data_IF_555238706938
#
_entry.id   IF_555238706938
#
_cell.length_a   1.000
_cell.length_b   1.000
_cell.length_c   1.000
_cell.angle_alpha   90.00
_cell.angle_beta   90.00
_cell.angle_gamma   90.00
#
_symmetry.space_group_name_H-M   'P 1'
#
loop_
_entity.id
_entity.type
_entity.pdbx_description
1 polymer ?
#
# COMPACT_ATOMS: atom_id res chain seq x y z
N UNK A 1 -8.57 -8.84 4.92
CA UNK A 1 -9.20 -8.20 3.51
C UNK A 1 -8.95 -10.05 3.07
N UNK A 2 -10.08 -10.26 1.86
CA UNK A 2 -10.22 -11.23 1.46
C UNK A 2 -11.06 -11.36 0.06
N UNK A 3 -10.80 -12.02 -1.37
CA UNK A 3 -11.43 -11.99 -2.40
C UNK A 3 -11.90 -13.13 -2.49
N UNK A 4 -13.54 -12.91 -2.62
CA UNK A 4 -14.01 -14.47 -3.45
C UNK A 4 -14.35 -13.72 -5.28
N UNK A 5 -13.22 -14.27 -6.25
CA UNK A 5 -13.42 -14.52 -7.25
C UNK A 5 -15.04 -14.83 -7.78
N UNK A 6 -15.08 -16.36 -7.32
CA UNK A 6 -16.32 -16.80 -7.92
C UNK A 6 -17.55 -15.86 -7.56
N UNK A 7 -17.83 -15.65 -6.77
CA UNK A 7 -18.97 -14.31 -6.19
C UNK A 7 -18.57 -12.81 -6.96
N UNK A 8 -17.78 -12.26 -6.79
CA UNK A 8 -17.06 -11.12 -7.36
C UNK A 8 -17.31 -10.43 -5.75
N UNK A 9 -17.18 -10.98 -4.70
CA UNK A 9 -17.10 -10.62 -3.30
C UNK A 9 -16.00 -10.20 -2.75
N UNK A 10 -15.49 -9.35 -1.95
CA UNK A 10 -14.25 -8.22 -1.15
C UNK A 10 -14.99 -8.28 0.23
N UNK A 11 -13.99 -9.18 1.25
CA UNK A 11 -14.20 -9.01 2.66
C UNK A 11 -13.74 -7.87 3.37
N UNK A 12 -14.18 -6.81 3.86
CA UNK A 12 -13.08 -5.95 4.14
C UNK A 12 -13.75 -5.59 5.72
N UNK A 13 -12.54 -4.62 6.43
CA UNK A 13 -12.90 -4.55 7.59
C UNK A 13 -13.73 -4.00 8.25
N UNK A 14 -14.08 -2.50 7.47
CA UNK A 14 -15.09 -1.81 7.31
C UNK A 14 -15.27 -0.94 5.91
N UNK A 15 -16.87 -1.27 6.00
CA UNK A 15 -17.22 -0.95 5.09
C UNK A 15 -17.87 1.12 4.80
N UNK A 16 -16.92 1.67 6.11
CA UNK A 16 -17.23 3.36 6.33
C UNK A 16 -16.24 3.56 4.84
N UNK A 17 -17.01 5.11 4.28
CA UNK A 17 -16.66 5.46 2.61
C UNK A 17 -16.96 4.88 1.65
N UNK A 18 -17.26 3.71 1.73
CA UNK A 18 -18.06 2.60 0.95
C UNK A 18 -19.72 3.22 0.60
N UNK A 19 -20.37 3.39 -0.39
CA UNK A 19 -21.61 2.89 -0.77
C UNK A 19 -21.96 2.73 -2.06
N UNK A 20 -23.43 1.74 -2.54
CA UNK A 20 -23.82 1.24 -3.45
C UNK A 20 -24.18 2.19 -4.28
N UNK A 21 -22.96 1.74 -5.61
CA UNK A 21 -22.92 2.35 -6.93
C UNK A 21 -22.50 3.43 -7.00
N UNK A 22 -21.04 3.35 -5.75
CA UNK A 22 -19.58 4.23 -5.76
C UNK A 22 -19.09 3.06 -6.21
N UNK A 23 -17.57 3.94 -6.62
CA UNK A 23 -16.16 3.23 -7.31
C UNK A 23 -15.10 2.80 -5.71
N UNK A 24 -14.59 1.98 -5.88
CA UNK A 24 -13.48 1.79 -4.85
C UNK A 24 -12.43 1.12 -5.86
N UNK A 25 -10.93 1.26 -4.98
CA UNK A 25 -9.83 0.45 -6.15
C UNK A 25 -9.27 -0.70 -5.02
N UNK A 26 -9.08 -1.78 -5.95
CA UNK A 26 -8.14 -2.39 -5.34
C UNK A 26 -6.92 -2.13 -5.81
N UNK A 27 -5.86 -2.39 -4.88
CA UNK A 27 -4.57 -2.12 -5.05
C UNK A 27 -3.67 -2.93 -4.05
N UNK A 28 -2.34 -3.63 -4.57
CA UNK A 28 -1.15 -4.28 -4.15
C UNK A 28 -0.25 -3.90 -3.78
N UNK A 29 0.00 -3.70 -2.53
CA UNK A 29 1.01 -2.61 -2.30
C UNK A 29 2.50 -3.39 -1.97
N UNK A 30 2.87 -4.81 -2.07
CA UNK A 30 4.21 -5.55 -1.54
C UNK A 30 3.68 -6.57 -2.49
N UNK A 31 4.70 -7.33 -2.27
CA UNK A 31 5.11 -8.66 -2.96
C UNK A 31 6.23 -9.09 -4.06
N UNK A 32 6.69 -7.58 -4.70
CA UNK A 32 8.20 -7.75 -5.27
C UNK A 32 9.34 -8.51 -4.58
N UNK A 33 9.31 -9.29 -5.43
CA UNK A 33 11.08 -10.48 -4.65
C UNK A 33 12.07 -9.66 -5.42
N UNK A 34 13.14 -10.03 -4.23
CA UNK A 34 14.41 -9.59 -4.38
C UNK A 34 15.86 -10.37 -4.72
N UNK A 35 16.82 -10.34 -4.66
CA UNK A 35 18.06 -10.79 -4.95
C UNK A 35 18.38 -10.71 -3.58
N UNK A 36 18.60 -11.58 -2.68
CA UNK A 36 18.98 -11.59 -1.24
C UNK A 36 20.31 -12.05 -0.84
N UNK A 37 21.34 -12.34 -2.20
CA UNK A 37 22.18 -13.45 -2.41
C UNK A 37 23.21 -12.34 -1.53
N UNK A 38 24.13 -12.90 -0.92
CA UNK A 38 25.56 -12.09 -0.58
C UNK A 38 26.52 -11.60 -1.79
N UNK A 39 25.63 -11.08 -2.82
CA UNK A 39 26.50 -10.68 -4.09
C UNK A 39 26.48 -9.39 -4.93
N UNK A 40 27.01 -9.13 -5.37
CA UNK A 40 27.09 -7.14 -5.96
C UNK A 40 25.12 -6.98 -7.04
N UNK A 41 24.76 -8.09 -6.78
CA UNK A 41 23.21 -8.32 -7.22
C UNK A 41 21.96 -7.91 -6.29
N UNK A 42 22.39 -8.22 -5.00
CA UNK A 42 21.84 -7.69 -3.75
C UNK A 42 20.91 -6.61 -4.30
N UNK A 43 19.60 -6.45 -4.16
CA UNK A 43 18.26 -5.52 -3.79
C UNK A 43 18.12 -5.12 -5.31
N UNK A 44 18.41 -6.31 -6.42
CA UNK A 44 18.05 -6.39 -7.46
C UNK A 44 16.45 -6.87 -7.43
N UNK A 45 15.61 -6.05 -8.19
CA UNK A 45 14.59 -6.59 -8.20
C UNK A 45 14.20 -7.99 -8.87
N UNK A 46 13.80 -9.20 -8.92
CA UNK A 46 13.75 -10.48 -9.53
C UNK A 46 12.32 -10.71 -10.26
N UNK A 47 11.56 -10.31 -9.72
CA UNK A 47 9.82 -10.64 -9.84
C UNK A 47 9.26 -9.79 -9.18
N UNK A 48 8.22 -8.70 -9.85
CA UNK A 48 6.99 -7.53 -9.27
C UNK A 48 5.99 -8.66 -8.11
N UNK A 49 6.00 -10.09 -8.45
CA UNK A 49 5.25 -10.60 -7.37
C UNK A 49 3.56 -9.59 -6.89
N UNK A 50 2.86 -8.91 -8.70
CA UNK A 50 1.86 -8.34 -8.44
C UNK A 50 2.03 -7.04 -7.91
N UNK A 51 2.93 -6.69 -7.25
CA UNK A 51 2.98 -5.49 -6.56
C UNK A 51 3.01 -4.15 -7.36
N UNK A 52 2.16 -3.07 -6.99
CA UNK A 52 1.72 -2.09 -7.92
C UNK A 52 1.08 -2.25 -8.49
N UNK A 53 0.07 -3.74 -8.78
CA UNK A 53 -1.12 -3.91 -9.88
C UNK A 53 -2.07 -3.07 -9.06
N UNK A 54 -3.35 -2.41 -9.58
CA UNK A 54 -4.50 -1.90 -9.53
C UNK A 54 -5.49 -2.01 -10.57
N UNK A 55 -6.76 -1.95 -10.41
CA UNK A 55 -7.83 -1.50 -10.95
C UNK A 55 -8.88 -0.92 -9.60
N UNK A 56 -9.84 -0.15 -11.14
CA UNK A 56 -11.06 0.55 -9.92
C UNK A 56 -11.96 -0.50 -10.24
N UNK A 57 -13.00 -0.57 -9.29
CA UNK A 57 -14.12 -1.21 -9.39
C UNK A 57 -15.61 -0.62 -9.04
N UNK A 58 -16.68 -0.67 -8.96
CA UNK A 58 -17.99 -0.64 -8.85
C UNK A 58 -18.70 -1.57 -8.07
N UNK A 59 -19.27 -0.91 -7.10
CA UNK A 59 -19.89 -2.06 -5.77
C UNK A 59 -21.49 -1.76 -6.34
N UNK A 60 -22.07 -2.57 -6.40
CA UNK A 60 -23.27 -3.77 -6.45
C UNK A 60 -23.91 -3.66 -5.42
N UNK A 61 -23.29 -3.75 -4.07
CA UNK A 61 -24.43 -3.85 -3.10
C UNK A 61 -22.98 -4.00 -1.70
N UNK A 62 -23.61 -3.63 -0.75
CA UNK A 62 -23.05 -3.81 0.77
C UNK A 62 -23.61 -4.24 1.59
N UNK A 63 -23.00 -5.89 1.73
CA UNK A 63 -23.95 -5.92 2.93
C UNK A 63 -22.94 -6.74 4.35
N UNK A 64 -22.89 -6.12 5.36
CA UNK A 64 -22.37 -6.43 6.40
C UNK A 64 -20.79 -5.52 6.29
N UNK A 65 -20.08 -6.57 5.92
CA UNK A 65 -18.42 -6.04 6.06
C UNK A 65 -18.49 -6.99 4.37
N UNK A 66 -19.05 -7.23 3.52
CA UNK A 66 -19.35 -8.25 2.32
C UNK A 66 -19.83 -7.17 1.77
N UNK A 67 -18.89 -6.79 0.48
CA UNK A 67 -18.73 -5.95 -0.75
C UNK A 67 -19.20 -6.67 -2.60
N UNK A 68 -19.98 -6.40 -3.15
CA UNK A 68 -20.25 -7.14 -4.13
C UNK A 68 -19.43 -6.44 -5.38
N UNK A 69 -19.26 -6.67 -5.46
CA UNK A 69 -18.72 -5.83 -7.59
C UNK A 69 -19.73 -6.41 -8.68
N UNK A 70 -20.07 -5.38 -9.49
CA UNK A 70 -20.66 -5.04 -10.34
C UNK A 70 -20.24 -5.76 -11.79
N UNK A 71 -18.78 -5.77 -11.65
CA UNK A 71 -18.09 -6.40 -12.51
C UNK A 71 -17.19 -7.28 -11.92
N UNK A 72 -16.66 -8.75 -12.86
CA UNK A 72 -15.57 -8.96 -12.27
C UNK A 72 -14.06 -8.44 -12.57
N UNK A 73 -13.06 -8.69 -11.37
CA UNK A 73 -11.90 -8.50 -11.40
C UNK A 73 -11.08 -8.62 -12.61
N UNK A 74 -10.47 -7.89 -13.21
CA UNK A 74 -9.43 -8.14 -14.16
C UNK A 74 -8.48 -8.85 -13.83
N UNK A 75 -7.65 -8.58 -12.60
CA UNK A 75 -6.43 -9.53 -11.92
C UNK A 75 -7.03 -10.29 -10.81
N UNK A 76 -5.72 -11.07 -10.99
CA UNK A 76 -5.83 -11.78 -9.77
C UNK A 76 -4.46 -11.32 -8.80
N UNK A 77 -4.95 -11.29 -7.36
CA UNK A 77 -4.12 -10.31 -6.41
C UNK A 77 -3.88 -11.28 -5.37
N UNK A 78 -2.19 -11.29 -5.23
CA UNK A 78 -1.74 -11.84 -3.94
C UNK A 78 -1.97 -11.65 -2.48
N UNK A 79 -2.92 -12.03 -1.92
CA UNK A 79 -4.12 -11.17 -0.46
C UNK A 79 -2.02 -11.14 0.42
N UNK A 80 -1.40 -12.34 0.28
CA UNK A 80 -0.08 -12.08 1.29
C UNK A 80 0.67 -10.91 0.79
N UNK A 81 0.53 -9.88 -0.20
CA UNK A 81 1.33 -8.77 -0.87
C UNK A 81 0.45 -7.56 -0.34
N UNK A 82 0.17 -7.42 0.62
CA UNK A 82 -0.43 -6.26 1.16
C UNK A 82 -1.82 -5.78 0.82
N UNK A 83 -2.25 -6.62 0.34
CA UNK A 83 -3.75 -5.63 -0.82
C UNK A 83 -4.58 -5.29 -0.12
N UNK A 84 -4.71 -3.33 -0.34
CA UNK A 84 -5.75 -2.89 -0.19
C UNK A 84 -7.14 -2.40 -0.99
N UNK A 85 -8.06 -2.31 -0.44
CA UNK A 85 -9.41 -2.09 -0.77
C UNK A 85 -9.78 -0.30 -0.14
N UNK A 86 -9.56 0.58 -1.22
CA UNK A 86 -9.73 1.66 -1.29
C UNK A 86 -10.67 2.34 -1.80
N UNK A 87 -11.74 3.58 -0.79
CA UNK A 87 -12.79 4.13 -1.62
C UNK A 87 -12.42 5.17 -2.49
N UNK A 88 -13.28 5.37 -2.62
CA UNK A 88 -13.06 6.12 -4.07
C UNK A 88 -14.69 6.56 -4.64
N UNK A 89 -14.74 7.71 -3.57
CA UNK A 89 -15.79 8.54 -3.35
C UNK A 89 -16.10 9.31 -5.13
N UNK A 90 -17.51 9.59 -5.36
CA UNK A 90 -17.49 10.30 -6.39
C UNK A 90 -18.32 11.69 -6.28
N UNK A 91 -18.02 12.93 -7.32
CA UNK A 91 -18.31 13.94 -7.07
C UNK A 91 -18.96 14.54 -8.09
N UNK A 92 -19.79 14.50 -8.80
CA UNK A 92 -20.16 14.46 -10.59
C UNK A 92 -20.60 16.20 -10.70
N UNK A 93 -20.98 16.79 -9.48
CA UNK A 93 -21.30 18.68 -9.23
C UNK A 93 -20.01 19.20 -9.32
N UNK A 94 -19.09 18.27 -9.00
CA UNK A 94 -17.65 19.59 -8.80
C UNK A 94 -17.56 19.40 -7.43
N UNK A 95 -16.11 19.38 -6.79
CA UNK A 95 -15.79 19.60 -5.72
C UNK A 95 -14.51 20.74 -5.50
N UNK A 96 -14.17 21.16 -4.47
CA UNK A 96 -13.86 22.69 -3.88
C UNK A 96 -12.59 22.26 -3.10
N UNK A 97 -11.47 22.13 -2.59
CA UNK A 97 -10.43 21.96 -1.28
C UNK A 97 -10.15 23.15 -1.02
N UNK A 98 -11.00 23.38 0.15
CA UNK A 98 -10.46 24.92 0.98
C UNK A 98 -9.36 24.35 1.85
N UNK A 99 -9.92 23.11 2.44
CA UNK A 99 -7.94 22.59 3.07
C UNK A 99 -7.07 21.78 2.85
N UNK A 100 -5.94 21.54 4.11
CA UNK A 100 -5.23 20.32 3.01
C UNK A 100 -5.90 19.00 3.10
N UNK A 101 -5.73 18.89 1.54
CA UNK A 101 -6.72 17.59 1.60
C UNK A 101 -5.45 16.39 2.11
N UNK A 102 -6.09 14.97 2.53
CA UNK A 102 -4.69 14.60 2.84
C UNK A 102 -5.29 12.73 2.95
N UNK A 103 -4.36 11.71 3.01
CA UNK A 103 -4.77 10.54 3.57
C UNK A 103 -4.42 10.18 5.32
N UNK A 104 -4.74 9.18 5.81
CA UNK A 104 -4.40 8.61 6.94
C UNK A 104 -2.93 7.50 6.57
N UNK A 105 -2.17 8.10 7.20
CA UNK A 105 -0.90 7.48 6.99
C UNK A 105 -1.14 5.74 6.66
N UNK A 106 0.13 5.17 6.03
CA UNK A 106 -0.09 3.41 5.59
C UNK A 106 0.37 2.70 7.16
N UNK A 107 -0.59 1.89 7.80
CA UNK A 107 -0.41 1.26 9.11
C UNK A 107 -0.15 0.09 8.56
N UNK A 108 0.54 -0.73 7.76
CA UNK A 108 0.87 -1.72 7.49
C UNK A 108 -0.62 -2.83 6.40
N UNK A 109 -1.21 -2.16 6.55
CA UNK A 109 -2.57 -2.93 6.06
C UNK A 109 -3.60 -2.01 5.68
N UNK A 110 -3.84 -0.64 5.78
CA UNK A 110 -4.27 0.11 5.23
C UNK A 110 -4.18 1.81 4.99
N UNK A 111 -4.08 2.61 4.07
CA UNK A 111 -3.81 4.15 4.40
C UNK A 111 -2.59 4.45 3.19
N UNK A 112 -1.78 5.52 3.03
CA UNK A 112 -1.40 5.97 2.17
C UNK A 112 -1.72 6.46 0.93
N UNK A 113 -2.71 6.12 0.35
CA UNK A 113 -3.40 6.49 -0.81
C UNK A 113 -4.68 6.89 -0.64
N UNK A 114 -4.78 8.42 -1.24
CA UNK A 114 -6.18 9.44 -1.16
C UNK A 114 -6.61 8.83 -3.01
N UNK A 115 -8.18 8.64 -3.23
CA UNK A 115 -8.79 8.60 -4.07
C UNK A 115 -9.60 9.23 -4.29
N UNK A 116 -10.28 10.09 -5.03
CA UNK A 116 -11.72 10.33 -5.28
C UNK A 116 -11.63 10.61 -7.29
N UNK A 117 -13.28 10.49 -7.35
CA UNK A 117 -13.32 11.40 -8.75
C UNK A 117 -13.96 12.18 -9.09
N UNK A 118 -14.30 13.30 -9.61
CA UNK A 118 -14.68 14.43 -9.67
C UNK A 118 -14.87 14.80 -10.95
N UNK A 119 -16.27 15.80 -11.88
CA UNK A 119 -15.98 16.61 -12.94
C UNK A 119 -15.30 17.97 -13.20
N UNK A 120 -15.25 18.86 -12.29
CA UNK A 120 -14.54 19.74 -11.60
C UNK A 120 -14.04 19.76 -10.53
N UNK A 121 -12.47 19.61 -10.40
CA UNK A 121 -11.57 20.39 -9.37
C UNK A 121 -11.29 21.65 -8.89
N UNK A 122 -11.72 22.53 -8.14
CA UNK A 122 -11.11 23.43 -7.69
C UNK A 122 -10.41 23.78 -6.51
N UNK A 123 -9.26 23.77 -6.58
CA UNK A 123 -8.09 23.88 -5.89
C UNK A 123 -7.72 24.96 -5.10
N UNK A 124 -8.07 25.31 -3.74
CA UNK A 124 -7.85 26.62 -2.96
C UNK A 124 -7.15 26.79 -2.22
N UNK A 125 -6.58 25.02 -1.64
CA UNK A 125 -5.63 24.48 -0.58
C UNK A 125 -4.96 23.16 -1.43
N UNK A 126 -4.06 23.06 -0.73
CA UNK A 126 -3.02 21.92 -0.91
C UNK A 126 -3.24 20.42 -1.03
N UNK A 127 -3.75 19.51 -2.02
CA UNK A 127 -3.71 17.68 -2.04
C UNK A 127 -1.94 17.13 -1.34
N UNK A 128 -2.02 17.12 -0.39
CA UNK A 128 -0.85 16.33 0.47
C UNK A 128 -0.92 15.12 1.02
N UNK A 129 -0.11 13.80 0.22
CA UNK A 129 -0.20 12.56 1.17
C UNK A 129 1.42 12.56 1.47
N UNK A 130 2.52 13.70 1.50
CA UNK A 130 3.57 13.45 1.74
C UNK A 130 4.04 12.94 3.26
N UNK A 131 4.94 11.73 3.27
CA UNK A 131 5.15 11.11 4.38
C UNK A 131 3.78 10.11 4.75
N UNK A 132 2.71 9.63 3.97
CA UNK A 132 1.34 8.95 4.25
C UNK A 132 2.11 7.87 3.33
N UNK A 133 2.51 7.42 2.75
CA UNK A 133 3.28 6.54 2.05
C UNK A 133 3.95 5.19 3.10
N UNK A 134 5.06 4.15 2.61
CA UNK A 134 5.36 3.61 3.49
C UNK A 134 6.39 3.40 4.72
N UNK A 135 6.51 2.85 5.40
CA UNK A 135 7.04 3.98 7.04
C UNK A 135 8.46 3.46 6.27
N UNK A 136 9.52 4.35 7.43
CA UNK A 136 10.79 4.17 7.12
C UNK A 136 11.49 2.58 8.21
N UNK A 137 12.59 2.00 7.70
CA UNK A 137 12.76 1.50 9.13
C UNK A 137 13.36 1.75 10.36
N UNK A 138 12.79 1.20 11.42
CA UNK A 138 13.45 2.05 12.93
C UNK A 138 14.90 2.32 12.92
N UNK A 139 15.21 2.69 13.81
CA UNK A 139 16.52 3.47 14.08
C UNK A 139 17.25 2.10 14.47
N UNK A 140 18.73 2.43 14.19
CA UNK A 140 19.68 1.12 14.37
C UNK A 140 19.83 1.31 15.83
N UNK A 141 20.01 0.45 16.22
CA UNK A 141 20.78 0.29 18.02
C UNK A 141 22.18 1.11 17.91
N UNK A 142 21.80 1.73 19.02
CA UNK A 142 22.95 2.60 19.40
C UNK A 142 24.42 2.04 19.10
N UNK A 143 25.39 2.37 18.41
CA UNK A 143 26.70 1.75 18.49
C UNK A 143 27.55 2.49 19.64
N UNK A 144 27.64 1.56 20.35
CA UNK A 144 29.13 1.85 21.32
C UNK A 144 30.13 0.96 21.03
N UNK A 145 30.92 1.60 19.94
CA UNK A 145 31.84 0.74 19.27
C UNK A 145 33.20 0.78 19.93
N UNK A 146 33.26 -0.88 19.67
CA UNK A 146 35.27 -0.53 19.42
C UNK A 146 35.04 -1.13 18.18
N UNK A 147 36.37 -1.22 17.49
CA UNK A 147 36.74 -1.24 15.98
C UNK A 147 37.74 -2.01 15.79
N UNK A 148 37.18 -3.16 15.85
CA UNK A 148 38.11 -4.37 15.44
C UNK A 148 38.68 -4.85 14.14
N UNK A 149 39.90 -4.38 13.98
CA UNK A 149 40.39 -4.45 12.71
C UNK A 149 40.64 -6.12 12.01
N UNK A 150 40.37 -6.93 12.62
CA UNK A 150 40.37 -8.11 11.96
C UNK A 150 39.11 -9.02 11.81
N UNK A 151 38.25 -8.33 11.87
CA UNK A 151 36.82 -8.47 11.02
C UNK A 151 36.41 -7.66 9.69
N UNK A 152 36.12 -8.53 8.87
CA UNK A 152 35.63 -8.22 7.43
C UNK A 152 34.39 -8.03 7.45
N UNK A 153 34.04 -7.04 7.45
CA UNK A 153 32.22 -6.64 6.88
C UNK A 153 32.10 -6.58 5.87
N UNK A 154 31.97 -7.70 4.66
CA UNK A 154 31.44 -7.74 2.71
C UNK A 154 30.47 -8.15 3.05
N UNK A 155 29.52 -7.99 3.72
CA UNK A 155 27.99 -8.60 3.78
C UNK A 155 27.31 -7.18 3.29
N UNK A 156 26.34 -7.65 1.92
CA UNK A 156 25.29 -6.21 1.84
C UNK A 156 24.30 -6.24 2.77
N UNK A 157 24.03 -7.88 3.60
CA UNK A 157 22.71 -7.28 4.84
C UNK A 157 23.16 -8.37 5.88
N UNK A 158 22.55 -7.91 6.80
CA UNK A 158 23.17 -8.78 8.29
C UNK A 158 21.57 -8.86 8.81
N UNK A 159 21.68 -10.15 9.91
CA UNK A 159 20.70 -10.29 10.72
C UNK A 159 19.75 -9.12 11.29
N UNK A 160 18.68 -8.97 11.75
CA UNK A 160 18.07 -8.40 12.22
C UNK A 160 18.67 -7.28 13.81
N UNK A 161 19.46 -7.86 14.56
CA UNK A 161 20.70 -8.29 16.04
C UNK A 161 21.83 -7.13 15.71
N UNK A 162 21.89 -7.18 14.27
CA UNK A 162 23.13 -6.46 13.87
C UNK A 162 23.27 -5.24 13.80
N UNK A 163 24.47 -4.80 14.29
CA UNK A 163 24.57 -3.53 14.46
C UNK A 163 25.25 -2.94 13.45
N UNK A 164 25.53 -3.81 12.64
CA UNK A 164 26.09 -3.32 11.40
C UNK A 164 25.23 -2.88 10.23
N UNK A 165 24.15 -2.54 10.61
CA UNK A 165 22.98 -2.80 9.14
C UNK A 165 21.66 -1.72 9.82
N UNK A 166 21.42 -0.50 8.88
CA UNK A 166 20.00 0.15 9.13
C UNK A 166 19.20 -0.88 8.92
N UNK A 167 17.58 -0.80 9.47
CA UNK A 167 16.59 -1.75 8.74
C UNK A 167 15.72 -0.68 8.11
N UNK A 168 15.75 -1.70 6.68
CA UNK A 168 14.76 -0.96 5.96
C UNK A 168 13.43 -1.18 6.32
N UNK A 169 12.51 -0.30 5.74
CA UNK A 169 11.07 -0.09 6.40
C UNK A 169 10.22 -0.84 4.72
#
# INVERSE_FOLDING_TARGET
QSIDYCNNALQVSTTDGFAEGGALILIQMQGAAIDVSNSTAYGTVTDLGQAGLYERAVIASINGLEITLENTLLYEYDTDGAVQIVSMPGYPSGVTITDILTASAWDGATGGVLAFETTVLEMQSDISVGGKGFRGGDAALDYTGDCFFTDNYNSFAYPEASIRGGRKG
#
